data_IF_049787914949
#
_entry.id   IF_049787914949
#
_cell.length_a   1.000
_cell.length_b   1.000
_cell.length_c   1.000
_cell.angle_alpha   90.00
_cell.angle_beta   90.00
_cell.angle_gamma   90.00
#
_symmetry.space_group_name_H-M   'P 1'
#
loop_
_entity.id
_entity.type
_entity.pdbx_description
1 polymer ?
#
# COMPACT_ATOMS: atom_id res chain seq x y z
N UNK A 1 -15.60 6.80 7.38
CA UNK A 1 -15.84 5.67 6.40
C UNK A 1 -14.94 4.60 6.64
N UNK A 2 -15.38 3.48 6.33
CA UNK A 2 -13.93 2.19 6.33
C UNK A 2 -13.24 2.94 4.72
N UNK A 3 -12.02 2.52 5.07
CA UNK A 3 -11.22 3.12 3.41
C UNK A 3 -9.99 2.25 3.79
N UNK A 4 -9.55 1.86 2.82
CA UNK A 4 -8.32 1.23 2.54
C UNK A 4 -7.15 2.31 1.64
N UNK A 5 -5.81 2.72 2.17
CA UNK A 5 -4.82 3.59 1.75
C UNK A 5 -4.22 2.73 0.30
N UNK A 6 -4.43 3.50 -1.12
CA UNK A 6 -2.97 2.73 -1.81
C UNK A 6 -1.76 3.10 -1.72
N UNK A 7 -1.32 1.93 -1.26
CA UNK A 7 0.06 2.16 -0.76
C UNK A 7 1.53 2.38 -1.58
N UNK A 8 2.46 2.87 -1.77
CA UNK A 8 3.71 2.92 -2.41
C UNK A 8 4.54 3.17 -1.74
N UNK A 9 4.75 3.40 -0.36
CA UNK A 9 5.51 3.47 0.33
C UNK A 9 6.01 4.88 0.42
N UNK A 10 6.16 5.87 -0.33
CA UNK A 10 6.31 6.75 -0.81
C UNK A 10 5.86 8.40 0.15
N UNK A 11 6.03 9.31 0.18
CA UNK A 11 5.57 10.55 0.84
C UNK A 11 4.17 10.95 0.25
N UNK A 12 3.82 10.72 -0.91
CA UNK A 12 2.42 11.27 -1.30
C UNK A 12 1.00 10.42 -0.47
N UNK A 13 1.90 8.64 -0.72
CA UNK A 13 0.24 7.77 0.26
C UNK A 13 0.63 7.78 1.69
N UNK A 14 2.18 8.30 2.19
CA UNK A 14 1.77 8.65 3.60
C UNK A 14 1.26 9.94 3.79
N UNK A 15 1.48 10.75 3.43
CA UNK A 15 0.68 11.77 3.42
C UNK A 15 -1.21 11.86 2.86
N UNK A 16 -1.44 11.17 2.20
CA UNK A 16 -2.75 10.15 1.97
C UNK A 16 -3.34 9.68 3.08
N UNK A 17 -2.41 8.62 3.60
CA UNK A 17 -2.88 8.05 4.66
C UNK A 17 -2.87 9.17 6.04
N UNK A 18 -1.93 9.43 6.49
CA UNK A 18 -2.46 11.10 7.21
C UNK A 18 -3.54 11.50 7.57
N UNK A 19 -3.89 12.19 5.96
CA UNK A 19 -4.49 13.04 5.88
C UNK A 19 -6.55 11.99 6.02
N UNK A 20 -6.51 11.06 5.69
CA UNK A 20 -7.93 9.88 5.92
C UNK A 20 -7.41 9.80 7.66
N UNK A 21 -6.52 9.60 8.02
CA UNK A 21 -6.56 9.28 9.63
C UNK A 21 -7.57 11.01 9.96
N UNK A 22 -6.50 11.71 9.99
CA UNK A 22 -6.89 13.24 10.28
C UNK A 22 -8.44 13.81 10.05
N UNK A 23 -8.97 12.88 9.29
CA UNK A 23 -10.03 13.59 9.04
C UNK A 23 -11.38 12.22 9.55
N UNK A 24 -10.70 11.66 10.50
CA UNK A 24 -11.49 10.37 11.03
C UNK A 24 -12.32 9.23 10.13
N UNK A 25 -11.41 9.20 9.11
CA UNK A 25 -11.65 7.89 8.65
C UNK A 25 -11.05 6.46 9.09
N UNK A 26 -11.73 5.65 9.28
CA UNK A 26 -11.32 4.16 9.97
C UNK A 26 -10.77 3.72 8.55
N UNK A 27 -9.19 4.07 8.68
CA UNK A 27 -7.94 2.91 7.77
C UNK A 27 -7.96 1.89 8.09
N UNK A 28 -8.21 0.65 7.67
CA UNK A 28 -8.27 -0.92 7.42
C UNK A 28 -6.96 -1.78 7.24
N UNK A 29 -6.58 -1.25 5.92
CA UNK A 29 -5.12 -1.59 5.82
C UNK A 29 -4.57 -0.47 4.93
N UNK A 30 -3.79 -1.06 4.76
CA UNK A 30 -2.25 -0.18 3.62
C UNK A 30 -2.46 -1.43 2.07
N UNK A 31 -2.86 -1.06 1.03
CA UNK A 31 -2.55 -2.15 -0.01
C UNK A 31 -1.44 -1.44 -0.90
N UNK A 32 -1.00 -2.55 -1.68
CA UNK A 32 0.14 -2.15 -2.54
C UNK A 32 0.35 -3.78 -2.99
N UNK A 33 0.85 -3.31 -4.52
CA UNK A 33 1.38 -4.19 -5.51
C UNK A 33 2.53 -3.94 -5.81
N UNK A 34 2.80 -5.45 -5.79
CA UNK A 34 4.15 -5.95 -6.07
C UNK A 34 4.66 -6.45 -7.28
N UNK A 35 5.63 -6.53 -7.65
CA UNK A 35 6.28 -7.31 -8.71
C UNK A 35 6.04 -8.93 -8.81
N UNK A 36 5.53 -9.83 -9.95
CA UNK A 36 5.75 -11.26 -9.75
C UNK A 36 6.34 -12.00 -8.63
N UNK A 37 8.08 -11.58 -8.13
CA UNK A 37 8.64 -12.28 -7.46
C UNK A 37 8.01 -11.79 -6.24
N UNK A 38 7.40 -10.93 -5.72
CA UNK A 38 6.71 -10.65 -4.51
C UNK A 38 7.84 -9.79 -3.85
N UNK A 39 9.11 -9.29 -4.41
CA UNK A 39 10.17 -8.89 -3.88
C UNK A 39 10.29 -7.57 -3.28
N UNK A 40 9.21 -6.52 -4.66
CA UNK A 40 9.25 -5.08 -4.29
C UNK A 40 7.83 -4.90 -4.97
N UNK A 41 7.41 -3.49 -4.92
CA UNK A 41 6.47 -2.68 -5.61
C UNK A 41 7.07 -2.62 -6.35
N UNK A 42 5.34 -2.47 -7.26
CA UNK A 42 5.84 -3.12 -9.26
C UNK A 42 5.99 -1.18 -9.74
N UNK A 43 5.62 0.03 -8.81
CA UNK A 43 5.33 1.28 -9.37
C UNK A 43 7.13 2.00 -9.01
N UNK A 44 7.42 1.41 -8.13
CA UNK A 44 8.39 2.01 -7.23
C UNK A 44 10.16 1.12 -7.16
N UNK A 45 9.79 0.03 -7.39
CA UNK A 45 11.07 -0.90 -6.96
C UNK A 45 10.93 -1.04 -5.60
N UNK A 46 10.17 -0.79 -3.84
CA UNK A 46 10.50 -0.75 -2.93
C UNK A 46 10.62 -2.04 -2.53
N UNK A 47 11.64 -2.37 -1.36
CA UNK A 47 11.38 -3.43 -1.14
C UNK A 47 10.11 -3.78 0.16
N UNK A 48 9.75 -5.24 -0.23
CA UNK A 48 8.77 -5.47 0.43
C UNK A 48 8.69 -5.28 1.82
N UNK A 49 10.05 -5.76 2.88
CA UNK A 49 10.09 -5.65 4.23
C UNK A 49 10.62 -3.87 4.63
N UNK A 50 10.90 -3.32 3.52
CA UNK A 50 10.42 -1.71 3.62
C UNK A 50 9.03 -1.20 4.03
N UNK A 51 8.20 -1.70 3.14
CA UNK A 51 6.74 -1.41 3.31
C UNK A 51 5.88 -2.07 4.62
N UNK A 52 6.71 -3.22 5.03
CA UNK A 52 6.55 -3.67 6.25
C UNK A 52 6.81 -3.07 7.38
N UNK A 53 8.30 -2.86 7.47
CA UNK A 53 8.30 -1.72 8.45
C UNK A 53 7.45 -0.54 8.77
N UNK A 54 7.32 -0.19 7.51
CA UNK A 54 6.58 1.48 7.49
C UNK A 54 5.13 0.72 8.22
N UNK A 55 4.43 0.00 7.36
CA UNK A 55 2.83 -0.57 8.41
C UNK A 55 3.18 -0.72 9.29
N UNK A 56 4.00 -1.83 9.79
CA UNK A 56 3.93 -1.90 11.58
C UNK A 56 4.77 -0.43 12.28
N UNK A 57 5.53 0.19 11.70
CA UNK A 57 5.58 1.58 12.61
C UNK A 57 3.90 2.82 12.34
N UNK A 58 2.92 2.28 11.49
CA UNK A 58 1.68 2.69 11.35
C UNK A 58 0.63 2.32 12.37
N UNK A 59 1.41 0.69 13.01
CA UNK A 59 0.25 0.09 13.83
C UNK A 59 -1.21 -0.39 12.42
N UNK A 60 -0.87 -0.43 11.23
CA UNK A 60 -2.33 -0.52 10.08
C UNK A 60 -1.29 -2.07 9.54
N UNK A 61 -2.35 -3.34 9.08
CA UNK A 61 -2.25 -4.25 7.97
C UNK A 61 -1.39 -3.64 6.96
N UNK A 62 -0.80 -4.17 6.25
CA UNK A 62 -0.28 -4.41 5.08
C UNK A 62 -0.84 -5.59 4.38
N UNK A 63 -1.64 -5.07 2.83
CA UNK A 63 -1.56 -6.35 2.38
C UNK A 63 -1.01 -5.71 0.62
N UNK A 64 -0.27 -7.11 0.05
CA UNK A 64 0.36 -7.03 -1.05
C UNK A 64 0.10 -7.84 -2.05
N UNK A 65 -0.30 -7.89 -2.86
CA UNK A 65 -1.02 -8.47 -4.31
C UNK A 65 0.09 -8.51 -5.52
N UNK A 66 0.07 -9.72 -5.75
CA UNK A 66 1.29 -9.80 -7.03
C UNK A 66 0.49 -9.24 -7.77
N UNK A 67 1.00 -8.76 -9.20
CA UNK A 67 0.42 -8.47 -9.92
C UNK A 67 1.56 -7.95 -11.17
N UNK A 68 1.27 -8.42 -12.58
CA UNK A 68 2.15 -7.79 -13.43
C UNK A 68 1.73 -6.45 -14.20
N UNK A 69 1.91 -5.68 -15.13
CA UNK A 69 1.13 -4.53 -15.91
C UNK A 69 0.27 -4.91 -16.51
N UNK A 70 -0.06 -5.99 -17.22
CA UNK A 70 -1.12 -6.21 -18.15
C UNK A 70 -2.15 -6.19 -16.99
N UNK A 71 -2.08 -7.47 -16.12
CA UNK A 71 -3.03 -7.41 -14.75
C UNK A 71 -3.24 -6.16 -13.96
N UNK A 72 -2.76 -5.21 -13.91
CA UNK A 72 -3.12 -4.32 -12.91
C UNK A 72 -3.72 -4.20 -12.48
N UNK A 73 -4.62 -3.34 -13.66
CA UNK A 73 -6.13 -2.58 -13.59
C UNK A 73 -6.89 -3.78 -13.47
N UNK A 74 -7.01 -5.37 -13.67
CA UNK A 74 -7.83 -6.35 -13.50
C UNK A 74 -8.02 -6.84 -11.90
N UNK A 75 -6.64 -6.70 -11.27
CA UNK A 75 -6.47 -7.03 -10.12
C UNK A 75 -6.92 -5.86 -9.06
N UNK A 76 -6.88 -4.68 -9.66
CA UNK A 76 -6.96 -3.59 -8.89
C UNK A 76 -8.88 -3.44 -8.53
N UNK A 77 -9.86 -3.52 -9.63
CA UNK A 77 -10.99 -3.88 -9.62
C UNK A 77 -11.71 -4.06 -8.31
#
# INVERSE_FOLDING_TARGET
MRVFVSWSGGKDSALATHRALAQGHQVVCLLSFVSEDGLRSRSHRVPISALQAQAEAMGLPLLCFRTSWEEYEENFK
#
